data_IF_450670077455
#
_entry.id   IF_450670077455
#
_cell.length_a   1.000
_cell.length_b   1.000
_cell.length_c   1.000
_cell.angle_alpha   90.00
_cell.angle_beta   90.00
_cell.angle_gamma   90.00
#
_symmetry.space_group_name_H-M   'P 1'
#
loop_
_entity.id
_entity.type
_entity.pdbx_description
1 polymer ?
#
# COMPACT_ATOMS: atom_id res chain seq x y z
N UNK A 1 14.81 14.77 -9.50
CA UNK A 1 14.31 14.25 -8.45
C UNK A 1 14.63 12.54 -8.74
N UNK A 2 15.90 11.87 -7.86
CA UNK A 2 16.05 10.13 -7.80
C UNK A 2 15.12 9.42 -6.46
N UNK A 3 14.63 8.95 -6.26
CA UNK A 3 13.70 8.31 -5.14
C UNK A 3 14.62 6.51 -4.91
N UNK A 4 14.64 6.08 -4.35
CA UNK A 4 14.82 4.72 -4.07
C UNK A 4 13.50 4.65 -3.37
N UNK A 5 13.16 2.56 -3.64
CA UNK A 5 12.29 2.69 -3.18
C UNK A 5 12.14 1.08 -2.61
N UNK A 6 12.24 0.42 -1.49
CA UNK A 6 11.99 -0.71 -1.13
C UNK A 6 10.98 -1.61 -1.25
N UNK A 7 10.51 -2.59 -2.01
CA UNK A 7 9.74 -3.35 -2.04
C UNK A 7 8.64 -2.89 -3.51
N UNK A 8 9.33 -2.76 -3.98
CA UNK A 8 8.84 -2.23 -5.63
C UNK A 8 8.30 -3.34 -6.57
N UNK A 9 8.91 -4.06 -6.33
CA UNK A 9 7.85 -5.73 -7.13
C UNK A 9 6.92 -5.78 -6.23
N UNK A 10 6.11 -5.71 -4.99
CA UNK A 10 4.95 -5.81 -4.60
C UNK A 10 3.95 -5.51 -5.01
N UNK A 11 2.82 -5.65 -4.37
CA UNK A 11 1.54 -5.17 -5.22
C UNK A 11 1.52 -3.61 -4.82
N UNK A 12 1.50 -2.59 -3.93
CA UNK A 12 1.67 -1.20 -4.00
C UNK A 12 3.05 -0.67 -4.57
N UNK A 13 4.05 -1.77 -4.53
CA UNK A 13 5.39 -1.12 -4.89
C UNK A 13 5.07 -1.28 -6.29
N UNK A 14 4.49 -1.51 -7.61
CA UNK A 14 3.82 -1.78 -8.95
C UNK A 14 3.40 -0.28 -9.28
N UNK A 15 2.50 -0.03 -8.36
CA UNK A 15 1.58 0.95 -8.64
C UNK A 15 2.67 1.98 -8.73
N UNK A 16 3.08 2.49 -7.47
CA UNK A 16 4.27 3.28 -6.99
C UNK A 16 5.59 3.30 -7.90
N UNK A 17 5.94 2.51 -8.83
CA UNK A 17 6.83 2.26 -9.50
C UNK A 17 6.33 3.45 -11.11
N UNK A 18 4.95 2.81 -11.63
CA UNK A 18 4.17 3.25 -12.07
C UNK A 18 4.20 4.87 -12.43
N UNK A 19 3.45 5.11 -10.87
CA UNK A 19 3.23 6.59 -10.80
C UNK A 19 4.98 7.64 -10.59
N UNK A 20 5.30 6.92 -9.87
CA UNK A 20 6.57 8.05 -9.96
C UNK A 20 7.18 8.32 -11.10
N UNK A 21 7.32 7.60 -12.49
CA UNK A 21 8.42 6.75 -13.20
C UNK A 21 7.13 7.89 -14.74
N UNK A 22 5.95 7.45 -14.12
CA UNK A 22 4.86 8.76 -14.82
C UNK A 22 5.25 10.37 -14.61
N UNK A 23 5.45 10.02 -13.06
CA UNK A 23 5.79 11.70 -12.90
C UNK A 23 7.01 12.55 -13.34
N UNK A 24 7.84 11.60 -14.08
CA UNK A 24 9.30 11.88 -14.57
C UNK A 24 10.26 11.79 -13.70
N UNK A 25 10.20 11.07 -12.48
CA UNK A 25 11.40 10.57 -11.35
C UNK A 25 12.07 9.74 -11.84
N UNK A 26 13.31 9.80 -11.44
CA UNK A 26 14.20 8.61 -11.85
C UNK A 26 14.25 7.75 -10.40
N UNK A 27 14.22 6.58 -10.11
CA UNK A 27 13.81 5.14 -9.31
C UNK A 27 14.94 4.54 -9.11
N UNK A 28 15.08 3.97 -7.86
CA UNK A 28 16.35 3.20 -7.68
C UNK A 28 15.62 2.09 -6.69
N UNK A 29 15.16 0.99 -7.46
CA UNK A 29 13.76 -0.35 -6.82
C UNK A 29 14.52 -1.36 -6.35
N UNK A 30 14.10 -1.71 -4.80
CA UNK A 30 15.09 -3.18 -4.85
C UNK A 30 14.14 -4.24 -5.28
N UNK A 31 15.15 -5.44 -5.59
CA UNK A 31 14.55 -6.62 -5.69
C UNK A 31 15.22 -7.80 -5.37
N UNK A 32 14.30 -8.53 -4.69
CA UNK A 32 15.02 -9.68 -3.98
C UNK A 32 15.11 -10.84 -4.83
N UNK A 33 14.48 -11.14 -5.83
CA UNK A 33 14.52 -12.41 -6.64
C UNK A 33 14.13 -12.32 -8.07
N UNK A 34 15.00 -12.45 -9.70
CA UNK A 34 14.91 -11.95 -10.94
C UNK A 34 13.23 -12.33 -11.00
N UNK A 35 12.78 -12.82 -10.87
CA UNK A 35 11.73 -13.40 -10.90
C UNK A 35 10.00 -12.48 -10.65
N UNK A 36 10.92 -11.65 -9.41
CA UNK A 36 9.82 -10.86 -9.06
C UNK A 36 9.75 -9.85 -10.02
N UNK A 37 10.59 -9.50 -10.70
CA UNK A 37 10.30 -7.86 -11.37
C UNK A 37 9.86 -8.57 -13.25
N UNK A 38 8.85 -9.52 -13.13
CA UNK A 38 8.69 -10.02 -13.80
C UNK A 38 7.03 -9.29 -14.36
N UNK A 39 7.11 -8.88 -15.33
CA UNK A 39 5.45 -7.96 -15.68
C UNK A 39 5.86 -6.58 -15.55
N UNK A 40 7.04 -6.27 -14.65
CA UNK A 40 7.12 -4.34 -14.93
C UNK A 40 8.37 -4.26 -16.14
N UNK A 41 7.77 -3.39 -16.85
CA UNK A 41 8.06 -3.03 -17.95
C UNK A 41 9.59 -2.21 -17.30
N UNK A 42 10.56 -2.18 -18.46
CA UNK A 42 11.74 -1.81 -18.26
C UNK A 42 11.60 -0.03 -18.55
N UNK A 43 12.26 0.65 -18.09
CA UNK A 43 11.81 2.07 -18.38
C UNK A 43 13.57 2.61 -17.93
N UNK A 44 13.93 3.99 -18.69
CA UNK A 44 15.48 4.72 -18.90
C UNK A 44 15.68 4.92 -17.45
N UNK A 45 14.47 5.17 -16.83
CA UNK A 45 14.86 5.83 -15.33
C UNK A 45 14.37 4.90 -14.50
N UNK A 46 14.32 4.03 -14.54
CA UNK A 46 14.11 2.42 -13.56
C UNK A 46 15.47 1.29 -13.51
N UNK A 47 16.41 1.65 -12.44
CA UNK A 47 17.19 1.24 -11.83
C UNK A 47 17.58 0.22 -10.70
N UNK A 48 17.37 -1.11 -10.97
CA UNK A 48 17.34 -2.01 -10.15
C UNK A 48 18.36 -2.40 -9.38
N UNK A 49 18.42 -2.47 -8.32
CA UNK A 49 19.26 -2.87 -7.26
C UNK A 49 18.62 -4.01 -6.44
N UNK A 50 19.58 -5.16 -6.63
CA UNK A 50 19.51 -6.21 -5.51
C UNK A 50 19.63 -5.96 -4.14
N UNK A 51 18.94 -6.59 -3.43
CA UNK A 51 18.76 -6.17 -2.21
C UNK A 51 17.34 -6.60 -1.11
N UNK A 52 17.54 -6.46 -0.02
CA UNK A 52 16.67 -7.16 0.81
C UNK A 52 16.64 -6.31 2.16
N UNK A 53 15.42 -6.13 3.70
CA UNK A 53 15.84 -5.96 4.36
C UNK A 53 16.56 -6.64 5.38
N UNK A 54 17.17 -8.24 5.07
CA UNK A 54 18.07 -8.69 5.51
C UNK A 54 19.67 -8.32 5.56
N UNK A 55 19.63 -7.66 4.23
CA UNK A 55 20.63 -7.45 3.77
C UNK A 55 21.54 -5.78 3.98
N UNK A 56 21.54 -5.13 5.34
CA UNK A 56 22.27 -3.79 5.22
C UNK A 56 23.01 -3.02 4.65
N UNK A 57 23.78 -4.35 3.86
CA UNK A 57 25.02 -4.01 2.79
C UNK A 57 24.55 -3.28 1.28
N UNK A 58 23.15 -3.79 1.38
CA UNK A 58 22.44 -3.39 0.36
C UNK A 58 21.99 -2.19 0.01
N UNK A 59 21.73 -1.23 1.07
CA UNK A 59 21.12 -0.51 1.65
C UNK A 59 22.05 0.86 0.57
N UNK A 60 23.61 0.99 0.55
CA UNK A 60 23.80 1.87 0.13
C UNK A 60 23.75 2.11 -1.53
N UNK A 61 23.81 1.03 -1.94
CA UNK A 61 23.30 0.96 -3.68
C UNK A 61 21.98 1.66 -3.56
N UNK A 62 21.71 1.42 -3.13
CA UNK A 62 20.09 1.49 -3.37
C UNK A 62 19.66 3.16 -3.08
N UNK A 63 20.69 3.66 -2.25
CA UNK A 63 20.28 5.20 -1.79
C UNK A 63 21.44 6.05 -2.78
N UNK A 64 22.66 5.28 -3.61
CA UNK A 64 23.20 6.25 -4.57
C UNK A 64 22.69 6.81 -5.19
N UNK A 65 23.30 8.41 -5.15
CA UNK A 65 22.40 9.95 -5.65
C UNK A 65 20.90 9.32 -5.52
N UNK A 66 19.99 9.12 -4.39
CA UNK A 66 18.78 9.58 -4.12
C UNK A 66 18.70 10.56 -3.28
N UNK A 67 17.45 11.59 -3.42
CA UNK A 67 16.85 12.85 -2.77
C UNK A 67 15.77 12.29 -1.85
N UNK A 68 15.12 11.37 -2.20
CA UNK A 68 14.28 10.93 -1.54
C UNK A 68 14.39 9.07 -1.48
N UNK A 69 13.28 8.49 -0.24
CA UNK A 69 13.36 7.08 0.31
C UNK A 69 11.79 6.78 0.36
N UNK A 70 11.06 5.94 -0.14
CA UNK A 70 10.05 5.18 -0.27
C UNK A 70 10.09 4.02 0.22
N UNK A 71 10.29 3.94 1.74
CA UNK A 71 9.87 2.37 2.38
C UNK A 71 8.84 1.56 2.52
N UNK A 72 9.02 0.63 1.47
CA UNK A 72 7.29 0.08 1.34
C UNK A 72 7.90 -1.60 1.59
N UNK A 73 8.60 -2.38 1.52
CA UNK A 73 8.82 -3.75 1.97
C UNK A 73 9.13 -4.15 3.13
N UNK A 74 8.07 -4.96 2.82
CA UNK A 74 7.70 -5.96 4.14
C UNK A 74 8.55 -7.66 3.88
N UNK A 75 9.26 -8.15 5.29
CA UNK A 75 9.22 -9.61 5.10
C UNK A 75 7.94 -10.43 5.74
N UNK A 76 8.16 -11.14 5.11
CA UNK A 76 6.70 -12.55 5.58
C UNK A 76 6.65 -13.42 5.32
N UNK A 77 6.92 -14.31 6.00
CA UNK A 77 6.88 -15.75 5.59
C UNK A 77 5.31 -16.57 5.01
N UNK A 78 4.71 -15.78 5.19
CA UNK A 78 3.46 -16.33 5.00
C UNK A 78 2.25 -15.52 3.75
N UNK A 79 1.19 -15.86 3.29
CA UNK A 79 0.88 -15.45 1.95
C UNK A 79 -0.27 -14.14 2.93
N UNK A 80 -0.28 -13.86 4.41
CA UNK A 80 -1.55 -12.77 4.70
C UNK A 80 -0.30 -11.61 5.75
N UNK A 81 -0.99 -11.01 5.75
CA UNK A 81 -0.17 -9.81 6.89
C UNK A 81 -0.26 -10.21 8.16
N UNK A 82 -1.19 -10.67 8.88
CA UNK A 82 -1.89 -11.10 10.07
C UNK A 82 -1.91 -12.96 10.25
N UNK A 83 -0.95 -13.04 11.34
CA UNK A 83 -1.27 -14.88 11.73
C UNK A 83 -0.43 -15.49 11.21
N UNK A 84 0.51 -15.01 10.36
CA UNK A 84 1.43 -15.82 9.72
C UNK A 84 2.66 -15.14 9.76
N UNK A 85 3.44 -14.60 10.71
CA UNK A 85 4.61 -13.86 10.54
C UNK A 85 5.82 -14.60 11.02
N UNK A 86 5.47 -16.17 11.49
CA UNK A 86 6.12 -17.35 11.72
C UNK A 86 6.91 -17.18 13.34
N UNK A 87 8.18 -17.17 13.56
CA UNK A 87 8.93 -16.60 14.36
C UNK A 87 9.19 -15.17 14.69
N UNK A 88 8.44 -14.68 15.49
CA UNK A 88 8.55 -13.18 15.95
C UNK A 88 9.55 -12.34 16.18
N UNK A 89 10.74 -12.98 16.74
CA UNK A 89 12.21 -12.46 16.86
C UNK A 89 12.43 -12.24 15.56
N UNK A 90 12.43 -13.11 14.56
CA UNK A 90 13.52 -13.25 13.35
C UNK A 90 12.56 -12.34 12.73
N UNK A 91 10.62 -12.18 12.66
CA UNK A 91 10.12 -11.28 11.93
C UNK A 91 9.83 -10.12 12.54
N UNK A 92 10.58 -9.64 13.96
CA UNK A 92 11.13 -8.17 14.50
C UNK A 92 12.59 -7.79 13.88
N UNK A 93 13.35 -8.88 13.85
CA UNK A 93 14.46 -8.62 13.37
C UNK A 93 14.95 -8.13 12.12
N UNK A 94 13.94 -8.72 11.14
CA UNK A 94 13.99 -8.24 9.77
C UNK A 94 13.21 -6.87 9.47
N UNK A 95 12.07 -6.68 10.09
CA UNK A 95 11.24 -5.94 9.82
C UNK A 95 11.50 -4.26 10.63
N UNK A 96 11.64 -4.43 11.48
CA UNK A 96 11.96 -3.50 12.49
C UNK A 96 12.78 -2.85 12.47
N UNK A 97 14.41 -3.93 12.64
CA UNK A 97 16.02 -4.08 12.52
C UNK A 97 16.17 -3.17 10.74
N UNK A 98 15.63 -3.97 10.00
CA UNK A 98 16.43 -3.71 9.06
C UNK A 98 15.50 -1.90 8.19
N UNK A 99 14.20 -1.50 9.19
CA UNK A 99 13.86 -0.31 9.11
C UNK A 99 14.38 0.83 9.36
N UNK A 100 15.10 0.20 10.68
CA UNK A 100 15.86 1.24 11.28
C UNK A 100 17.26 1.23 10.70
N UNK A 101 17.52 0.51 9.99
CA UNK A 101 18.51 0.77 9.19
C UNK A 101 18.78 1.44 8.39
N UNK A 102 18.12 1.28 7.51
CA UNK A 102 17.67 2.23 6.28
C UNK A 102 16.97 3.22 6.70
N UNK A 103 16.27 3.68 8.05
CA UNK A 103 16.48 5.46 8.09
C UNK A 103 17.27 5.85 8.38
N UNK A 104 18.46 4.96 9.19
CA UNK A 104 19.69 5.70 9.94
C UNK A 104 20.83 6.09 8.95
N UNK A 105 20.82 5.09 7.86
CA UNK A 105 21.49 5.40 6.58
C UNK A 105 21.01 6.08 5.48
N UNK A 106 19.65 6.57 5.67
CA UNK A 106 18.80 7.70 4.53
C UNK A 106 19.60 8.79 5.45
N UNK A 107 19.30 8.80 6.93
CA UNK A 107 19.32 9.76 7.41
C UNK A 107 21.16 10.56 7.30
N UNK A 108 21.86 9.71 7.84
CA UNK A 108 23.55 10.00 7.48
C UNK A 108 23.63 10.30 6.10
N UNK A 109 23.07 9.85 5.28
CA UNK A 109 23.24 10.88 3.61
C UNK A 109 22.68 11.61 3.50
N UNK A 110 21.60 12.12 4.54
CA UNK A 110 20.85 13.65 4.68
C UNK A 110 20.41 13.47 3.08
N UNK A 111 19.11 12.36 2.63
CA UNK A 111 18.40 12.01 1.91
C UNK A 111 17.12 13.49 2.11
N UNK A 112 16.39 13.85 1.14
CA UNK A 112 15.45 15.38 1.65
C UNK A 112 14.06 15.30 2.17
N UNK A 113 13.54 13.81 1.97
CA UNK A 113 12.43 12.93 2.33
C UNK A 113 12.46 11.58 2.39
N UNK A 114 12.29 10.99 3.44
CA UNK A 114 11.86 9.79 4.08
C UNK A 114 10.47 9.67 4.16
N UNK A 115 9.49 8.46 3.03
CA UNK A 115 8.24 8.30 3.46
C UNK A 115 8.33 6.39 3.56
N UNK A 116 7.53 6.36 4.85
CA UNK A 116 7.47 5.04 5.74
C UNK A 116 6.02 4.53 4.99
N UNK A 117 5.38 3.47 4.74
CA UNK A 117 4.59 3.20 4.47
C UNK A 117 4.03 2.23 5.70
N UNK A 118 3.10 2.89 5.95
CA UNK A 118 2.97 2.22 7.92
C UNK A 118 0.94 1.37 7.25
N UNK A 119 0.37 1.65 8.35
CA UNK A 119 -1.34 0.80 7.34
C UNK A 119 -1.94 1.18 8.76
N UNK A 120 -3.51 1.40 8.55
CA UNK A 120 -4.44 1.68 9.07
C UNK A 120 -4.67 0.74 10.46
N UNK A 121 -4.04 -0.52 10.49
CA UNK A 121 -3.72 -1.52 11.23
C UNK A 121 -3.29 -1.50 12.41
N UNK A 122 -2.30 -0.19 12.29
CA UNK A 122 -2.03 0.65 14.07
C UNK A 122 -3.06 0.72 14.68
N UNK A 123 -4.72 1.44 14.47
CA UNK A 123 -5.53 1.45 14.54
C UNK A 123 -7.01 0.34 15.25
N UNK A 124 -6.19 -0.65 15.83
CA UNK A 124 -7.19 -1.86 15.68
C UNK A 124 -8.36 -2.00 16.69
N UNK A 125 -7.99 -1.29 17.74
CA UNK A 125 -8.69 -1.08 18.84
C UNK A 125 -8.71 1.06 18.69
N UNK A 126 -10.30 0.98 18.28
CA UNK A 126 -11.01 2.50 17.96
C UNK A 126 -11.80 2.36 19.37
N UNK A 127 -11.06 3.67 19.22
CA UNK A 127 -12.35 4.54 20.68
C UNK A 127 -13.82 5.09 20.19
N UNK A 128 -14.84 5.11 21.15
CA UNK A 128 -15.78 5.40 20.63
C UNK A 128 -15.71 7.21 20.48
N UNK A 129 -15.06 7.84 22.07
CA UNK A 129 -14.96 8.75 22.63
C UNK A 129 -14.31 10.50 21.53
N UNK A 130 -13.65 9.74 20.17
CA UNK A 130 -12.76 10.55 19.44
C UNK A 130 -12.69 10.13 18.25
N UNK A 131 -12.41 11.19 16.87
CA UNK A 131 -12.51 10.95 15.57
C UNK A 131 -11.20 10.08 15.28
N UNK A 132 -11.33 9.13 14.43
CA UNK A 132 -10.07 8.22 13.57
C UNK A 132 -9.60 9.00 12.84
N UNK A 133 -8.85 9.81 13.30
CA UNK A 133 -7.67 10.62 12.56
C UNK A 133 -6.14 10.12 13.16
N UNK A 134 -5.37 10.99 12.78
CA UNK A 134 -4.00 10.59 12.85
C UNK A 134 -3.32 10.10 14.40
N UNK A 135 -4.17 11.35 15.44
CA UNK A 135 -3.71 11.44 16.46
C UNK A 135 -4.54 10.52 17.43
N UNK A 136 -4.93 9.55 16.85
CA UNK A 136 -5.93 8.82 17.55
C UNK A 136 -4.65 7.95 18.15
N UNK A 137 -4.90 7.00 19.41
CA UNK A 137 -4.21 5.88 19.87
C UNK A 137 -3.26 5.10 18.96
N UNK A 138 -2.46 4.24 18.64
CA UNK A 138 -1.70 2.97 18.19
C UNK A 138 -2.12 2.03 18.91
N UNK A 139 -3.28 1.21 19.62
CA UNK A 139 -3.40 -0.33 19.86
C UNK A 139 -4.09 -0.81 18.48
N UNK A 140 -2.75 -1.70 18.48
CA UNK A 140 -2.62 -2.72 17.36
C UNK A 140 -2.75 -4.04 17.96
N UNK A 141 -4.18 -5.20 17.65
CA UNK A 141 -3.83 -6.18 17.99
C UNK A 141 -3.63 -7.38 17.40
N UNK A 142 -3.05 -7.03 16.29
CA UNK A 142 -1.60 -7.88 15.41
C UNK A 142 -0.24 -7.68 15.38
N UNK A 143 0.55 -8.26 15.16
CA UNK A 143 2.14 -8.40 15.46
C UNK A 143 2.56 -7.41 13.88
N UNK A 144 1.84 -7.77 13.35
CA UNK A 144 1.63 -6.51 12.05
C UNK A 144 1.47 -5.58 12.42
N UNK A 145 0.05 -5.02 13.15
CA UNK A 145 0.36 -3.66 13.44
C UNK A 145 1.36 -3.30 14.15
N UNK A 146 1.43 -4.26 15.28
CA UNK A 146 1.95 -3.60 16.63
C UNK A 146 4.08 -3.04 16.09
N UNK A 147 4.50 -4.17 15.00
CA UNK A 147 5.51 -4.28 14.32
C UNK A 147 5.48 -2.54 13.53
N UNK A 148 4.74 -2.16 12.70
CA UNK A 148 4.17 -0.99 11.63
C UNK A 148 3.93 0.21 12.99
N UNK A 149 3.13 0.27 14.20
CA UNK A 149 3.44 0.87 15.56
C UNK A 149 4.86 1.25 15.96
N UNK A 150 5.67 0.30 16.25
CA UNK A 150 6.80 0.57 16.52
C UNK A 150 7.79 1.02 15.53
N UNK A 151 7.76 0.99 14.31
CA UNK A 151 8.52 2.02 13.86
C UNK A 151 7.96 3.41 13.21
N UNK A 152 6.82 3.77 13.53
CA UNK A 152 6.14 5.29 13.57
C UNK A 152 6.64 5.54 14.84
N UNK A 153 7.17 5.23 15.84
CA UNK A 153 7.51 5.90 17.09
C UNK A 153 8.92 6.35 16.87
N UNK A 154 9.48 5.57 15.75
CA UNK A 154 10.88 6.08 15.56
C UNK A 154 10.98 6.97 14.19
N UNK A 155 9.88 6.49 13.88
CA UNK A 155 9.42 8.18 12.47
C UNK A 155 9.90 9.55 13.73
N UNK A 156 8.70 9.60 14.54
CA UNK A 156 9.05 10.71 15.53
C UNK A 156 10.40 10.97 16.11
N UNK A 157 11.55 10.00 16.71
CA UNK A 157 12.38 10.06 16.48
C UNK A 157 13.41 10.67 16.00
N UNK A 158 13.41 10.17 14.59
CA UNK A 158 14.21 10.83 13.56
C UNK A 158 13.89 11.68 13.45
N UNK A 159 12.34 11.92 12.81
CA UNK A 159 12.06 13.49 12.92
C UNK A 159 12.33 14.58 14.19
N UNK A 160 12.03 14.44 15.33
CA UNK A 160 12.02 15.27 16.29
C UNK A 160 13.74 15.37 16.97
N UNK A 161 14.19 14.76 17.05
CA UNK A 161 15.66 13.89 17.57
C UNK A 161 16.81 14.26 16.74
N UNK A 162 16.69 14.43 14.94
CA UNK A 162 17.60 14.32 14.13
C UNK A 162 17.10 15.58 13.39
N UNK A 163 16.19 15.85 13.20
CA UNK A 163 15.40 17.14 12.60
C UNK A 163 15.64 16.08 10.86
N UNK A 164 15.35 14.88 10.80
CA UNK A 164 15.21 13.96 9.59
C UNK A 164 13.83 14.25 8.68
N UNK A 165 13.63 14.38 7.63
CA UNK A 165 12.52 14.74 6.84
C UNK A 165 11.79 13.72 6.96
N UNK A 166 11.03 12.70 8.00
CA UNK A 166 10.37 11.25 7.89
C UNK A 166 9.11 11.69 7.93
N UNK A 167 8.25 10.80 7.29
CA UNK A 167 6.82 10.65 7.57
C UNK A 167 6.61 9.45 7.41
N UNK A 168 4.88 8.71 7.59
CA UNK A 168 4.55 7.41 7.43
C UNK A 168 3.32 7.86 6.76
N UNK A 169 2.79 6.72 5.76
CA UNK A 169 1.37 6.57 5.14
C UNK A 169 0.50 6.10 5.55
N UNK A 170 -0.66 5.87 6.00
CA UNK A 170 -1.29 4.92 6.84
C UNK A 170 -1.98 4.19 5.53
N UNK A 171 -1.88 3.52 4.61
CA UNK A 171 -3.28 2.98 3.94
C UNK A 171 -4.22 2.28 4.54
N UNK A 172 -5.47 2.17 4.47
CA UNK A 172 -6.33 0.81 4.82
C UNK A 172 -6.51 -0.13 4.18
N UNK A 173 -7.47 -1.15 3.95
CA UNK A 173 -7.45 -2.34 2.88
C UNK A 173 -7.11 -1.80 1.99
N UNK A 174 -5.90 -1.97 0.88
CA UNK A 174 -5.88 -2.25 -0.37
C UNK A 174 -5.77 -3.13 -1.49
N UNK A 175 -6.86 -2.43 -2.11
CA UNK A 175 -7.00 -3.32 -3.83
C UNK A 175 -6.87 -2.80 -5.10
N UNK A 176 -7.34 -3.12 -6.14
CA UNK A 176 -6.24 -2.85 -7.31
C UNK A 176 -6.21 -4.39 -8.38
N UNK A 177 -5.74 -4.11 -9.25
CA UNK A 177 -5.16 -5.55 -10.35
C UNK A 177 -3.80 -5.73 -10.26
N UNK A 178 -3.46 -6.96 -9.26
CA UNK A 178 -2.38 -7.65 -9.03
C UNK A 178 -1.77 -8.03 -10.14
N UNK A 179 -0.60 -8.48 -10.02
CA UNK A 179 0.06 -8.53 -11.59
C UNK A 179 -0.12 -10.36 -11.78
N UNK A 180 -0.43 -11.02 -10.06
CA UNK A 180 -1.31 -12.36 -10.41
C UNK A 180 -2.47 -11.73 -10.22
N UNK A 181 -3.18 -11.70 -11.44
CA UNK A 181 -4.36 -11.39 -11.38
C UNK A 181 -5.52 -12.10 -10.57
N UNK A 182 -5.02 -13.38 -10.63
CA UNK A 182 -6.34 -14.40 -9.35
C UNK A 182 -6.09 -13.62 -8.12
N UNK A 183 -4.76 -13.04 -7.65
CA UNK A 183 -4.58 -12.68 -6.31
C UNK A 183 -5.37 -11.24 -6.44
N UNK A 184 -5.93 -11.13 -6.63
CA UNK A 184 -6.81 -9.82 -6.44
C UNK A 184 -7.48 -9.50 -5.80
N UNK A 185 -7.80 -8.93 -5.03
CA UNK A 185 -9.07 -8.70 -3.72
C UNK A 185 -10.57 -8.62 -4.84
N UNK A 186 -11.26 -9.39 -4.61
CA UNK A 186 -13.03 -10.05 -5.34
C UNK A 186 -12.70 -10.11 -6.26
N UNK A 187 -11.32 -10.64 -7.14
CA UNK A 187 -11.62 -12.00 -8.42
C UNK A 187 -11.84 -12.99 -8.36
N UNK A 188 -12.52 -13.57 -7.36
CA UNK A 188 -13.09 -14.44 -7.03
C UNK A 188 -14.32 -14.51 -7.23
N UNK A 189 -15.04 -13.58 -6.22
CA UNK A 189 -16.11 -12.78 -6.46
C UNK A 189 -16.61 -12.72 -7.46
N UNK A 190 -16.18 -12.12 -8.81
CA UNK A 190 -16.07 -11.26 -10.02
C UNK A 190 -16.58 -12.68 -10.38
N UNK A 191 -15.46 -13.37 -10.84
CA UNK A 191 -15.70 -14.96 -11.08
C UNK A 191 -16.51 -15.55 -11.53
N UNK A 192 -17.29 -15.58 -9.79
CA UNK A 192 -18.40 -16.95 -9.53
C UNK A 192 -19.57 -16.18 -10.44
N UNK A 193 -19.99 -14.24 -9.99
CA UNK A 193 -21.07 -13.67 -10.61
C UNK A 193 -20.73 -13.71 -12.41
N UNK A 194 -19.55 -13.62 -12.89
CA UNK A 194 -19.30 -13.79 -14.72
C UNK A 194 -19.47 -15.24 -15.24
N UNK A 195 -19.27 -16.46 -14.05
CA UNK A 195 -20.48 -17.92 -14.47
C UNK A 195 -21.61 -17.96 -14.06
N UNK A 196 -22.48 -17.11 -13.77
CA UNK A 196 -23.67 -17.06 -13.07
C UNK A 196 -24.22 -17.78 -11.96
N UNK A 197 -23.02 -17.84 -11.13
CA UNK A 197 -23.45 -18.56 -9.79
C UNK A 197 -24.03 -17.87 -8.57
N UNK A 198 -24.67 -17.95 -8.09
CA UNK A 198 -25.36 -17.21 -7.30
C UNK A 198 -24.30 -16.73 -5.66
N UNK A 199 -24.36 -15.75 -5.22
CA UNK A 199 -23.26 -15.21 -3.89
C UNK A 199 -23.97 -14.72 -2.57
N UNK A 200 -23.09 -15.23 -1.43
CA UNK A 200 -23.81 -14.39 -0.57
C UNK A 200 -22.48 -14.10 0.17
N UNK A 201 -22.65 -12.43 -0.03
CA UNK A 201 -22.06 -11.38 0.33
C UNK A 201 -22.27 -10.65 2.05
N UNK A 202 -21.05 -10.98 2.40
CA UNK A 202 -20.38 -11.15 4.10
C UNK A 202 -19.79 -10.03 4.53
N UNK A 203 -18.97 -9.87 3.88
CA UNK A 203 -17.85 -8.97 3.65
C UNK A 203 -17.94 -7.27 3.54
N UNK A 204 -16.77 -6.68 3.99
CA UNK A 204 -17.11 -5.52 3.87
C UNK A 204 -15.27 -4.55 4.26
N UNK A 205 -14.82 -3.29 3.93
CA UNK A 205 -13.54 -3.01 4.30
C UNK A 205 -13.67 -1.33 4.02
N UNK A 206 -12.84 -0.74 4.98
CA UNK A 206 -12.45 0.44 4.23
C UNK A 206 -11.57 0.61 3.34
N UNK A 207 -11.48 0.75 2.51
CA UNK A 207 -11.04 0.47 1.19
C UNK A 207 -10.31 1.65 0.53
N UNK A 208 -8.90 1.39 -0.08
CA UNK A 208 -8.06 2.38 -0.79
C UNK A 208 -7.71 2.03 -1.71
N UNK A 209 -7.66 2.53 -3.20
CA UNK A 209 -6.94 1.95 -4.21
C UNK A 209 -5.30 1.99 -4.27
N UNK A 210 -4.90 0.97 -4.75
CA UNK A 210 -3.21 1.02 -4.68
C UNK A 210 -2.48 2.23 -5.92
N UNK A 211 -3.74 2.85 -6.66
CA UNK A 211 -3.09 3.84 -7.43
C UNK A 211 -3.09 5.46 -6.93
N UNK A 212 -4.13 5.54 -5.42
CA UNK A 212 -4.12 6.16 -4.98
C UNK A 212 -3.31 6.23 -3.59
N UNK A 213 -2.80 5.03 -3.31
CA UNK A 213 -1.46 5.05 -2.18
C UNK A 213 -0.53 5.07 -2.78
N UNK A 214 0.14 5.04 -4.43
CA UNK A 214 0.98 5.33 -4.86
C UNK A 214 0.88 6.94 -4.98
N UNK A 215 -0.34 7.52 -5.55
CA UNK A 215 -0.38 9.35 -5.53
C UNK A 215 0.08 10.11 -4.01
N UNK A 216 -0.64 9.53 -3.52
CA UNK A 216 -0.56 9.97 -1.34
C UNK A 216 0.93 9.52 -1.54
N UNK A 217 1.55 8.81 -2.12
CA UNK A 217 3.55 8.98 -1.56
C UNK A 217 3.73 10.25 -2.45
N UNK A 218 3.67 10.11 -3.79
CA UNK A 218 4.31 11.73 -4.66
C UNK A 218 4.21 12.83 -3.88
N UNK A 219 2.80 12.97 -3.42
CA UNK A 219 2.06 13.95 -2.96
C UNK A 219 3.17 14.67 -1.38
N UNK A 220 3.29 13.02 -0.43
CA UNK A 220 4.37 13.38 0.39
C UNK A 220 5.82 13.41 0.03
N UNK A 221 6.31 13.05 -0.65
CA UNK A 221 7.75 13.01 -1.00
C UNK A 221 8.00 14.61 -1.83
N UNK A 222 6.98 15.14 -2.46
CA UNK A 222 6.39 16.80 -3.16
C UNK A 222 6.46 17.63 -2.23
N UNK A 223 5.81 17.36 -0.87
CA UNK A 223 5.22 18.06 0.06
C UNK A 223 6.77 19.17 0.64
N UNK A 224 6.19 20.18 0.86
CA UNK A 224 7.20 20.91 1.99
C UNK A 224 7.66 20.12 3.53
N UNK A 225 8.88 20.74 3.51
CA UNK A 225 9.39 19.52 4.48
C UNK A 225 8.90 19.85 6.32
N UNK A 226 8.22 20.89 6.35
CA UNK A 226 7.77 21.44 7.84
C UNK A 226 6.57 20.62 7.49
N UNK A 227 5.52 20.22 6.59
CA UNK A 227 4.54 19.77 6.49
C UNK A 227 3.99 17.95 6.52
N UNK A 228 5.87 17.77 7.02
CA UNK A 228 5.63 16.14 6.80
C UNK A 228 6.53 16.11 7.73
N UNK A 229 7.62 16.55 8.18
CA UNK A 229 8.12 16.15 9.68
C UNK A 229 7.76 15.08 10.97
N UNK A 230 7.49 14.16 10.59
CA UNK A 230 7.49 13.52 12.12
C UNK A 230 5.51 12.99 11.66
N UNK A 231 5.18 13.84 10.48
CA UNK A 231 4.14 13.44 10.82
C UNK A 231 3.39 12.23 10.03
N UNK A 232 2.11 11.28 10.31
CA UNK A 232 1.37 10.31 10.02
C UNK A 232 0.45 11.24 9.31
N UNK A 233 0.08 10.43 7.99
CA UNK A 233 -0.91 10.47 7.32
C UNK A 233 -1.51 9.28 6.87
N UNK A 234 -3.29 9.49 7.00
CA UNK A 234 -4.45 8.22 6.83
C UNK A 234 -4.59 8.62 5.64
N UNK A 235 -4.84 7.16 4.83
CA UNK A 235 -4.76 7.25 3.08
C UNK A 235 -6.03 5.59 3.23
N UNK A 236 -7.52 6.65 3.31
CA UNK A 236 -8.32 5.95 3.20
C UNK A 236 -9.40 6.87 2.32
N UNK A 237 -9.76 5.74 1.29
CA UNK A 237 -11.36 6.39 0.12
C UNK A 237 -12.47 6.27 0.51
N UNK A 238 -12.37 4.53 0.82
CA UNK A 238 -14.72 4.60 1.07
C UNK A 238 -14.37 3.34 1.90
N UNK A 239 -15.58 3.19 2.54
CA UNK A 239 -16.22 1.54 2.79
C UNK A 239 -16.66 1.04 1.35
N UNK A 240 -16.03 -0.55 1.12
CA UNK A 240 -16.18 -0.97 -0.24
C UNK A 240 -17.12 -2.34 0.45
N UNK A 241 -18.61 -2.67 0.11
CA UNK A 241 -18.81 -3.95 0.73
C UNK A 241 -18.87 -4.69 -1.15
N UNK A 242 -18.76 -6.44 -0.52
CA UNK A 242 -18.86 -7.61 -1.75
C UNK A 242 -20.03 -7.25 -2.34
N UNK A 243 -21.34 -6.70 -1.85
CA UNK A 243 -22.57 -6.59 -2.38
C UNK A 243 -22.20 -5.27 -3.49
N UNK A 244 -21.68 -4.52 -2.93
CA UNK A 244 -21.54 -3.58 -3.93
C UNK A 244 -20.77 -4.08 -5.11
N UNK A 245 -19.66 -4.47 -4.68
CA UNK A 245 -19.10 -5.11 -6.20
C UNK A 245 -19.29 -6.51 -7.39
N UNK A 246 -20.09 -7.04 -6.16
CA UNK A 246 -21.06 -8.16 -7.24
C UNK A 246 -21.89 -7.64 -7.72
N UNK A 247 -22.68 -6.50 -7.72
CA UNK A 247 -23.87 -5.70 -8.01
C UNK A 247 -23.37 -5.33 -9.52
N UNK A 248 -21.98 -4.30 -9.08
CA UNK A 248 -21.38 -4.00 -10.09
C UNK A 248 -20.66 -5.16 -11.76
N UNK A 249 -20.17 -6.30 -11.01
CA UNK A 249 -19.97 -7.05 -11.88
C UNK A 249 -21.45 -7.56 -12.36
N UNK A 250 -22.07 -7.90 -11.74
CA UNK A 250 -23.11 -8.27 -12.35
C UNK A 250 -23.99 -7.53 -13.49
N UNK A 251 -23.87 -5.96 -13.06
CA UNK A 251 -24.30 -5.00 -14.43
C UNK A 251 -23.25 -5.38 -15.48
N UNK A 252 -22.33 -5.26 -15.53
CA UNK A 252 -21.13 -5.43 -16.61
C UNK A 252 -21.69 -6.90 -16.91
N UNK A 253 -21.48 -7.89 -16.77
CA UNK A 253 -21.47 -9.02 -17.21
C UNK A 253 -23.00 -9.45 -17.50
N UNK A 254 -24.07 -8.63 -17.16
CA UNK A 254 -25.52 -8.90 -18.01
C UNK A 254 -26.25 -10.41 -17.26
N UNK A 255 -25.58 -11.11 -15.91
CA UNK A 255 -25.57 -11.93 -15.40
C UNK A 255 -26.94 -11.78 -14.53
N UNK A 256 -27.63 -13.37 -14.46
CA UNK A 256 -28.86 -13.23 -13.47
C UNK A 256 -28.36 -14.09 -12.17
N UNK A 257 -27.18 -13.71 -11.52
CA UNK A 257 -26.54 -14.66 -10.17
C UNK A 257 -27.97 -13.69 -9.62
N UNK A 258 -27.85 -14.96 -7.75
CA UNK A 258 -28.80 -14.16 -6.91
C UNK A 258 -27.60 -13.34 -5.77
N UNK A 259 -27.72 -12.36 -6.07
CA UNK A 259 -27.24 -11.96 -4.82
C UNK A 259 -27.89 -11.32 -3.41
N UNK A 260 -27.30 -12.36 -2.37
CA UNK A 260 -27.58 -11.90 -1.07
C UNK A 260 -26.80 -11.74 -0.39
N UNK A 261 -26.94 -11.28 0.95
CA UNK A 261 -26.39 -11.47 2.18
C UNK A 261 -26.86 -10.04 2.79
N UNK A 262 -25.90 -8.90 3.69
CA UNK A 262 -26.17 -7.76 4.33
C UNK A 262 -25.62 -6.52 3.79
N UNK A 263 -25.85 -5.40 3.95
CA UNK A 263 -24.97 -4.18 3.22
C UNK A 263 -24.60 -3.83 4.51
N UNK A 264 -22.93 -3.68 4.70
CA UNK A 264 -22.52 -3.52 6.06
C UNK A 264 -21.68 -2.03 5.93
N UNK A 265 -22.24 -0.33 6.99
CA UNK A 265 -21.66 0.36 6.92
C UNK A 265 -19.92 0.54 8.09
N UNK A 266 -19.23 1.37 7.27
CA UNK A 266 -18.35 1.89 8.60
C UNK A 266 -18.68 1.85 9.93
N UNK A 267 -18.49 1.31 10.99
CA UNK A 267 -19.06 1.97 12.22
C UNK A 267 -17.87 3.24 12.63
N UNK A 268 -16.80 3.60 12.20
CA UNK A 268 -16.37 4.52 12.60
C UNK A 268 -15.42 5.13 10.73
N UNK A 269 -15.64 5.98 10.43
CA UNK A 269 -14.78 7.16 9.54
C UNK A 269 -13.45 7.25 9.58
N UNK A 270 -12.60 6.52 8.88
CA UNK A 270 -11.19 7.38 9.08
C UNK A 270 -10.82 8.88 8.20
N UNK A 271 -10.47 9.74 8.99
CA UNK A 271 -9.81 10.77 8.53
C UNK A 271 -9.23 11.00 8.38
N UNK A 272 -9.23 11.41 6.69
CA UNK A 272 -7.94 11.51 5.69
C UNK A 272 -7.96 13.29 5.40
N UNK A 273 -8.37 14.45 6.03
CA UNK A 273 -8.42 15.65 5.84
C UNK A 273 -6.52 15.73 5.80
N UNK A 274 -6.17 15.59 6.62
CA UNK A 274 -4.46 15.85 6.36
C UNK A 274 -3.78 15.56 4.95
N UNK A 275 -4.28 14.59 4.39
CA UNK A 275 -3.65 14.17 3.28
C UNK A 275 -4.18 14.79 2.19
N UNK A 276 -5.54 14.78 2.34
CA UNK A 276 -6.39 15.74 0.93
C UNK A 276 -5.97 17.47 1.75
N UNK A 277 -5.87 17.85 2.14
CA UNK A 277 -4.68 19.22 2.39
C UNK A 277 -2.98 19.21 1.42
N UNK A 278 -2.86 18.36 1.31
CA UNK A 278 -1.53 18.24 0.50
C UNK A 278 -2.14 17.87 -1.30
N UNK A 279 -2.88 17.79 -1.40
CA UNK A 279 -3.96 17.66 -2.96
C UNK A 279 -4.47 16.45 -3.17
N UNK A 280 -4.42 15.33 -2.46
CA UNK A 280 -5.00 14.48 -2.17
C UNK A 280 -6.38 14.19 -3.17
N UNK A 281 -6.61 13.79 -4.21
CA UNK A 281 -8.49 13.42 -4.13
C UNK A 281 -8.36 11.72 -4.49
N UNK A 282 -9.06 11.04 -3.76
CA UNK A 282 -8.87 10.03 -3.89
C UNK A 282 -10.23 9.38 -5.10
N UNK A 283 -9.95 7.79 -5.65
CA UNK A 283 -10.75 7.27 -7.47
C UNK A 283 -12.24 7.65 -6.74
N UNK A 284 -12.63 7.13 -5.83
CA UNK A 284 -14.18 7.03 -5.19
C UNK A 284 -14.64 5.34 -5.96
N UNK A 285 -15.84 5.20 -6.19
CA UNK A 285 -16.85 4.52 -7.08
C UNK A 285 -15.99 4.14 -8.56
N UNK A 286 -15.76 5.38 -9.08
CA UNK A 286 -15.17 5.42 -10.49
C UNK A 286 -14.13 4.48 -10.46
N UNK A 287 -13.31 4.53 -9.83
CA UNK A 287 -12.13 4.05 -9.33
C UNK A 287 -12.40 2.26 -8.92
N UNK A 288 -13.00 2.27 -8.16
CA UNK A 288 -14.08 0.66 -7.93
C UNK A 288 -14.48 -0.10 -9.12
N UNK A 289 -15.60 0.96 -9.85
CA UNK A 289 -16.05 0.02 -11.10
C UNK A 289 -15.16 0.27 -12.29
N UNK A 290 -13.62 0.92 -12.26
CA UNK A 290 -12.91 0.72 -13.36
C UNK A 290 -12.11 -0.79 -13.19
N UNK A 291 -11.52 -1.06 -11.83
CA UNK A 291 -11.17 -1.76 -11.22
C UNK A 291 -12.07 -3.54 -11.21
N UNK A 292 -13.15 -3.30 -11.16
CA UNK A 292 -13.99 -4.04 -10.86
C UNK A 292 -14.24 -5.06 -12.48
N UNK A 293 -14.40 -3.95 -13.51
CA UNK A 293 -14.22 -3.97 -15.07
C UNK A 293 -12.91 -4.95 -15.11
N UNK A 294 -12.02 -4.29 -14.89
CA UNK A 294 -10.63 -4.71 -15.52
C UNK A 294 -10.26 -6.20 -15.34
N UNK A 295 -10.64 -6.44 -14.08
CA UNK A 295 -11.08 -7.76 -13.33
C UNK A 295 -12.04 -8.76 -14.20
N UNK A 296 -13.18 -8.31 -14.24
CA UNK A 296 -14.23 -8.83 -14.94
C UNK A 296 -13.50 -9.37 -16.34
N UNK A 297 -13.10 -8.52 -16.88
CA UNK A 297 -12.49 -8.99 -18.17
C UNK A 297 -11.06 -9.48 -18.58
N UNK A 298 -10.69 -9.59 -17.28
CA UNK A 298 -9.41 -10.62 -17.38
C UNK A 298 -9.86 -11.97 -16.46
N UNK A 299 -11.03 -12.06 -15.89
CA UNK A 299 -11.82 -13.65 -15.95
C UNK A 299 -12.59 -14.03 -17.00
N UNK A 300 -13.27 -12.82 -18.04
CA UNK A 300 -13.64 -13.59 -19.45
C UNK A 300 -12.31 -13.84 -20.51
N UNK A 301 -11.57 -13.01 -20.22
CA UNK A 301 -10.85 -13.18 -21.28
C UNK A 301 -9.29 -13.60 -20.96
N UNK A 302 -8.65 -14.71 -20.67
CA UNK A 302 -7.36 -14.80 -19.90
C UNK A 302 -6.40 -14.59 -20.78
N UNK A 303 -6.62 -14.71 -21.78
CA UNK A 303 -5.80 -14.21 -23.15
C UNK A 303 -5.11 -13.00 -23.27
N UNK A 304 -6.46 -12.28 -23.16
CA UNK A 304 -6.10 -10.80 -23.36
C UNK A 304 -5.70 -10.11 -22.26
N UNK A 305 -5.17 -10.49 -21.27
CA UNK A 305 -4.58 -9.53 -19.89
C UNK A 305 -3.72 -9.05 -20.02
N UNK A 306 -2.51 -9.08 -21.07
CA UNK A 306 -1.05 -8.96 -21.03
C UNK A 306 -1.30 -7.05 -21.17
N UNK A 307 -2.14 -6.65 -21.76
CA UNK A 307 -2.39 -5.12 -21.41
C UNK A 307 -2.52 -4.49 -20.61
N UNK A 308 -3.02 -5.00 -19.05
CA UNK A 308 -3.80 -4.23 -18.21
C UNK A 308 -2.66 -3.81 -17.23
N UNK A 309 -1.72 -3.97 -17.06
CA UNK A 309 -0.49 -3.72 -16.62
C UNK A 309 0.46 -2.66 -16.88
#
# INVERSE_FOLDING_TARGET
MRVAVTGGTGFIGRYLLRELLGQGYEVNAWFRHEESRTGILEHPKLHWVKGCLEDAGSIPLLLENCDAVVHNALWRPGNTFRGTEGDLAKYTQINLGGSLSLMEIAAKRQVDRFVYVSTCAVHEKIMDDRPLDETHPLWPFSHYGAHKAAVEKFVHSFAFGHQFPVCAIRPSGVYGVSHRISASKYYDLIGAIARGEDVECKRGGKEVHAADVARGITYLIAAPRDAILGEAFNCYDRYVSEIEVARIARDLSGSRSNITGVEKSPKHEIDTTKLRRLGMNFGGEEQLRKTVKDLFEAVVNPSATRSIQ
#
